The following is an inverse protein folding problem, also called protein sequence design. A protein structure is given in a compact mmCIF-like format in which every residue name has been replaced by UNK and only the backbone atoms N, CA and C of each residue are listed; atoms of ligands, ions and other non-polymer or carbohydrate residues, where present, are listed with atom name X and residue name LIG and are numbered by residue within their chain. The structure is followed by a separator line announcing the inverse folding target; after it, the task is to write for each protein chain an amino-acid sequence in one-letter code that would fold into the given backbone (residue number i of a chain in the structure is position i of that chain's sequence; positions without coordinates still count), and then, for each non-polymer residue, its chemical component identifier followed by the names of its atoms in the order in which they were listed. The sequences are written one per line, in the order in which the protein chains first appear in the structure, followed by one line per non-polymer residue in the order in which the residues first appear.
data_IF_783685272775
#
_entry.id   IF_783685272775
#
_cell.length_a   1.000
_cell.length_b   1.000
_cell.length_c   1.000
_cell.angle_alpha   90.00
_cell.angle_beta   90.00
_cell.angle_gamma   90.00
#
_symmetry.space_group_name_H-M   'P 1'
#
loop_
_entity.id
_entity.type
_entity.pdbx_description
1 polymer ?
#
# COMPACT_ATOMS: atom_id res chain seq x y z
N UNK A 1 20.35 -1.44 17.61
CA UNK A 1 19.96 0.32 16.92
C UNK A 1 20.44 -0.01 15.69
N UNK A 2 19.46 1.29 14.97
CA UNK A 2 19.43 1.30 13.38
C UNK A 2 20.29 2.20 13.27
N UNK A 3 21.78 2.10 12.78
CA UNK A 3 22.71 3.04 12.57
C UNK A 3 22.48 4.57 11.71
N UNK A 4 21.10 4.41 10.93
CA UNK A 4 20.46 5.52 10.63
C UNK A 4 19.59 6.33 11.27
N UNK A 5 19.43 5.76 12.34
CA UNK A 5 18.23 6.43 13.30
C UNK A 5 18.33 6.40 14.59
N UNK A 6 19.07 6.65 15.62
CA UNK A 6 20.03 6.46 16.95
C UNK A 6 18.52 6.29 17.68
N UNK A 7 17.71 7.45 17.56
CA UNK A 7 16.41 7.74 17.94
C UNK A 7 15.08 6.93 17.63
N UNK A 8 15.28 6.04 16.91
CA UNK A 8 14.08 5.35 17.06
C UNK A 8 13.81 3.93 18.00
N UNK A 9 12.62 4.15 18.35
CA UNK A 9 12.57 2.69 19.01
C UNK A 9 13.04 1.64 18.67
N UNK A 10 13.52 0.71 19.39
CA UNK A 10 13.92 -0.68 18.62
C UNK A 10 12.52 -1.40 18.92
N UNK A 11 11.66 -1.65 17.95
CA UNK A 11 10.46 -2.27 17.96
C UNK A 11 10.83 -3.99 18.31
N UNK A 12 10.29 -4.99 19.38
CA UNK A 12 10.42 -5.92 19.12
C UNK A 12 9.37 -7.21 18.85
N UNK A 13 9.48 -7.76 17.71
CA UNK A 13 8.43 -8.51 17.11
C UNK A 13 8.04 -9.08 18.00
N UNK A 14 7.06 -9.88 19.04
CA UNK A 14 6.43 -11.06 20.31
C UNK A 14 5.88 -12.02 19.59
N UNK A 15 5.50 -11.65 18.43
CA UNK A 15 4.59 -12.99 17.98
C UNK A 15 3.45 -12.25 16.37
N UNK A 16 3.62 -13.46 15.21
CA UNK A 16 2.92 -13.44 14.22
C UNK A 16 2.40 -14.14 13.68
N UNK A 17 0.90 -13.91 13.49
CA UNK A 17 0.17 -15.06 12.82
C UNK A 17 -0.19 -14.80 11.40
N UNK A 18 -0.51 -15.25 10.44
CA UNK A 18 -0.53 -15.73 9.04
C UNK A 18 -1.53 -16.88 8.48
N UNK A 19 -2.83 -16.18 8.48
CA UNK A 19 -4.06 -16.93 7.87
C UNK A 19 -4.12 -16.43 6.54
N UNK A 20 -5.04 -17.27 5.78
CA UNK A 20 -5.43 -16.88 4.27
C UNK A 20 -6.66 -16.52 4.83
N UNK A 21 -7.19 -14.74 4.01
CA UNK A 21 -8.00 -14.25 4.16
C UNK A 21 -9.38 -14.41 3.46
N UNK A 22 -9.94 -15.96 3.69
CA UNK A 22 -10.72 -16.16 3.20
C UNK A 22 -12.19 -15.08 3.18
N UNK A 23 -13.41 -14.80 2.57
CA UNK A 23 -14.73 -14.02 2.76
C UNK A 23 -14.50 -12.63 3.11
N UNK A 24 -12.91 -11.65 2.96
CA UNK A 24 -12.60 -10.51 2.37
C UNK A 24 -12.22 -10.59 0.85
N UNK A 25 -12.84 -9.54 -0.04
CA UNK A 25 -12.48 -9.45 -1.61
C UNK A 25 -12.40 -7.61 -1.68
N UNK A 26 -11.28 -7.18 -2.27
CA UNK A 26 -10.75 -5.83 -2.42
C UNK A 26 -10.77 -5.21 -1.37
N UNK A 27 -10.66 -5.66 -0.28
CA UNK A 27 -10.70 -4.77 1.18
C UNK A 27 -12.60 -4.38 1.52
N UNK A 28 -13.44 -5.30 0.83
CA UNK A 28 -14.52 -5.52 1.79
C UNK A 28 -15.00 -7.01 2.08
N UNK A 29 -15.47 -6.75 3.20
CA UNK A 29 -15.80 -7.58 3.49
C UNK A 29 -17.41 -8.69 3.21
N UNK A 30 -16.96 -9.68 2.14
CA UNK A 30 -18.16 -10.33 2.04
C UNK A 30 -19.56 -11.21 2.63
N UNK A 31 -18.22 -12.17 3.21
CA UNK A 31 -18.41 -13.32 4.35
C UNK A 31 -18.27 -12.54 5.76
N UNK A 32 -18.75 -12.02 6.80
CA UNK A 32 -18.70 -12.08 8.14
C UNK A 32 -17.88 -13.39 9.00
N UNK A 33 -18.40 -14.39 8.79
CA UNK A 33 -17.86 -15.85 9.82
C UNK A 33 -17.03 -16.11 8.92
N UNK A 34 -16.78 -16.06 8.43
CA UNK A 34 -15.03 -16.56 7.76
C UNK A 34 -14.33 -15.32 8.43
N UNK A 35 -14.90 -14.00 7.63
CA UNK A 35 -14.09 -13.15 8.02
C UNK A 35 -13.06 -13.06 9.75
N UNK A 36 -13.98 -13.51 10.18
CA UNK A 36 -14.33 -13.48 11.69
C UNK A 36 -13.42 -14.98 12.83
N UNK A 37 -13.59 -16.16 11.87
CA UNK A 37 -12.74 -17.17 11.78
C UNK A 37 -11.49 -16.79 11.37
N UNK A 38 -11.22 -16.14 10.70
CA UNK A 38 -9.81 -16.07 9.91
C UNK A 38 -9.23 -15.35 11.07
N UNK A 39 -9.70 -14.06 11.30
CA UNK A 39 -9.36 -13.36 12.38
C UNK A 39 -9.17 -14.07 13.50
N UNK A 40 -10.24 -14.71 14.09
CA UNK A 40 -9.45 -15.45 15.58
C UNK A 40 -8.36 -16.06 15.22
N UNK A 41 -7.84 -17.03 14.28
CA UNK A 41 -7.28 -17.65 14.25
C UNK A 41 -5.90 -17.19 14.15
N UNK A 42 -5.44 -16.16 13.40
CA UNK A 42 -4.62 -15.02 12.86
C UNK A 42 -4.02 -14.09 14.73
N UNK A 43 -5.38 -13.88 14.98
CA UNK A 43 -4.93 -13.38 16.60
C UNK A 43 -4.07 -14.79 17.49
N UNK A 44 -4.99 -16.13 17.91
CA UNK A 44 -4.69 -16.72 17.87
C UNK A 44 -3.13 -17.65 18.19
N UNK A 45 -2.49 -17.51 16.63
CA UNK A 45 -1.48 -17.36 16.54
C UNK A 45 -0.27 -16.53 17.00
N UNK A 46 -0.43 -15.47 16.66
CA UNK A 46 0.41 -14.20 17.32
C UNK A 46 0.21 -14.36 19.15
N UNK A 47 -0.89 -14.39 19.45
CA UNK A 47 -0.81 -14.87 20.71
C UNK A 47 0.38 -15.45 21.73
N UNK A 48 -0.35 -17.06 20.77
CA UNK A 48 0.45 -18.06 21.29
C UNK A 48 2.15 -17.83 20.78
N UNK A 49 2.52 -17.39 20.31
CA UNK A 49 3.83 -16.94 19.80
C UNK A 49 4.50 -15.82 20.96
N UNK A 50 3.72 -14.73 21.18
CA UNK A 50 4.44 -13.89 22.04
C UNK A 50 3.73 -14.14 23.77
N UNK A 51 3.17 -15.62 23.94
CA UNK A 51 2.83 -15.52 25.36
C UNK A 51 2.21 -14.69 25.94
N UNK A 52 1.21 -14.04 25.20
CA UNK A 52 0.13 -12.87 25.61
C UNK A 52 -0.64 -12.44 25.12
N UNK A 53 -2.16 -12.31 25.53
CA UNK A 53 -3.22 -11.49 24.99
C UNK A 53 -3.52 -10.69 24.88
N UNK A 54 -3.85 -9.73 23.86
CA UNK A 54 -3.97 -8.11 23.15
C UNK A 54 -5.04 -7.86 22.98
N UNK A 55 -6.19 -7.06 24.40
CA UNK A 55 -7.36 -6.60 24.09
C UNK A 55 -7.39 -5.43 23.01
N UNK A 56 -6.68 -5.09 22.24
CA UNK A 56 -6.29 -3.72 21.54
C UNK A 56 -5.59 -3.97 20.40
N UNK A 57 -5.90 -3.53 19.44
CA UNK A 57 -4.87 -3.28 17.98
C UNK A 57 -5.30 -2.13 17.07
N UNK A 58 -3.77 -1.68 16.48
CA UNK A 58 -4.76 -0.99 15.39
C UNK A 58 -4.55 -1.52 13.85
N UNK A 59 -4.81 -1.31 13.15
CA UNK A 59 -5.35 -2.24 11.77
C UNK A 59 -5.21 -1.22 10.78
N UNK A 60 -4.47 -1.90 9.81
CA UNK A 60 -3.88 -1.11 8.36
C UNK A 60 -5.19 -2.01 7.47
N UNK A 61 -5.54 -1.23 6.30
CA UNK A 61 -6.43 -1.45 5.11
C UNK A 61 -5.96 -1.54 4.26
N UNK A 62 -6.06 -2.43 3.31
CA UNK A 62 -6.04 -2.00 2.17
C UNK A 62 -6.91 -1.97 1.05
N UNK A 63 -7.28 -1.80 0.07
CA UNK A 63 -8.49 -2.01 -1.27
C UNK A 63 -8.45 -0.82 -1.72
N UNK A 64 -9.71 -0.89 -2.59
CA UNK A 64 -10.24 0.32 -3.82
C UNK A 64 -11.38 0.94 -3.28
N UNK A 65 -11.57 0.55 -2.03
CA UNK A 65 -12.45 1.75 -1.36
C UNK A 65 -12.26 2.44 -0.46
N UNK A 66 -11.01 2.68 -0.87
CA UNK A 66 -10.26 3.59 0.23
C UNK A 66 -10.06 5.19 -0.97
N UNK A 67 -10.54 5.80 -0.62
CA UNK A 67 -10.94 7.22 -1.57
C UNK A 67 -9.66 8.15 -0.95
N UNK A 68 -9.11 8.83 -1.97
CA UNK A 68 -8.31 10.05 -1.71
C UNK A 68 -7.91 11.50 -2.07
N UNK A 69 -8.22 12.18 -1.63
CA UNK A 69 -9.02 13.89 -1.50
C UNK A 69 -7.90 14.42 -1.26
N UNK A 70 -7.48 15.09 -2.68
CA UNK A 70 -6.92 16.92 -2.43
C UNK A 70 -7.24 18.09 -2.07
N UNK A 71 -7.08 18.52 -0.91
CA UNK A 71 -7.76 19.71 -0.94
C UNK A 71 -7.42 20.71 0.19
N UNK A 72 -7.76 21.74 -0.07
CA UNK A 72 -7.14 23.70 0.63
C UNK A 72 -7.81 23.65 1.75
N UNK A 73 -7.14 23.89 2.85
CA UNK A 73 -7.46 25.01 4.11
C UNK A 73 -7.42 26.04 4.10
N UNK A 74 -7.99 27.32 4.59
CA UNK A 74 -7.20 28.18 5.04
C UNK A 74 -8.19 29.03 6.10
N UNK A 75 -7.47 29.70 6.98
CA UNK A 75 -8.08 30.32 8.36
C UNK A 75 -7.18 31.68 8.60
N UNK A 76 -7.79 32.43 9.27
CA UNK A 76 -7.11 33.75 10.02
C UNK A 76 -6.86 33.30 10.96
N UNK A 77 -5.20 34.33 11.21
CA UNK A 77 -4.86 34.15 12.72
C UNK A 77 -5.09 34.99 13.52
N UNK A 78 -5.95 35.37 14.52
CA UNK A 78 -6.08 36.48 15.07
C UNK A 78 -5.03 36.67 16.12
N UNK A 79 -4.13 35.67 16.84
CA UNK A 79 -2.94 36.45 17.27
C UNK A 79 -1.84 36.58 17.53
N UNK A 80 -1.44 36.78 15.55
CA UNK A 80 -0.62 36.97 15.29
C UNK A 80 0.86 35.75 15.33
N UNK A 81 0.13 34.76 15.92
CA UNK A 81 1.14 33.85 15.78
C UNK A 81 0.75 32.51 15.47
N UNK A 82 1.00 31.82 14.83
CA UNK A 82 0.42 30.18 14.64
C UNK A 82 0.62 29.23 15.73
N UNK A 83 -0.36 28.55 16.15
CA UNK A 83 -0.26 27.82 17.34
C UNK A 83 -0.54 26.50 16.42
N UNK A 84 -0.39 25.23 18.07
CA UNK A 84 -0.89 23.93 17.24
C UNK A 84 -2.41 23.77 17.41
N UNK A 85 -3.06 24.63 17.65
CA UNK A 85 -4.10 24.69 17.42
C UNK A 85 -5.39 25.35 15.87
N UNK A 86 -4.66 26.29 15.51
CA UNK A 86 -4.63 26.84 14.33
C UNK A 86 -4.37 25.53 13.37
N UNK A 87 -2.99 24.65 13.28
CA UNK A 87 -2.51 23.98 12.43
C UNK A 87 -3.71 22.93 12.58
N UNK A 88 -4.48 22.46 13.97
CA UNK A 88 -5.51 21.58 13.50
C UNK A 88 -6.98 22.02 13.16
N UNK A 89 -7.32 23.24 13.15
CA UNK A 89 -8.64 24.52 12.67
C UNK A 89 -7.99 24.37 11.47
N UNK A 90 -7.04 24.32 10.65
CA UNK A 90 -6.89 24.67 9.17
C UNK A 90 -7.05 23.10 8.29
N UNK A 91 -6.77 22.02 9.15
CA UNK A 91 -6.93 20.61 8.29
C UNK A 91 -8.40 20.80 8.45
N UNK A 92 -9.21 20.93 9.92
CA UNK A 92 -10.23 20.88 9.91
C UNK A 92 -11.11 21.75 8.80
N UNK A 93 -10.72 22.57 8.44
CA UNK A 93 -11.24 23.37 7.33
C UNK A 93 -10.61 22.77 5.90
N UNK A 94 -9.64 22.13 5.57
CA UNK A 94 -9.56 21.31 4.67
C UNK A 94 -10.41 20.12 4.18
N UNK A 95 -10.69 19.23 6.00
CA UNK A 95 -11.53 18.12 5.79
C UNK A 95 -13.46 18.66 5.15
N UNK A 96 -13.57 20.12 5.80
CA UNK A 96 -14.84 20.07 5.50
C UNK A 96 -15.19 21.05 4.50
N UNK A 97 -14.65 20.92 3.57
CA UNK A 97 -14.52 21.88 1.96
C UNK A 97 -14.91 20.43 1.22
N UNK A 98 -14.82 19.43 1.66
CA UNK A 98 -15.20 18.16 0.57
C UNK A 98 -16.66 17.45 0.90
N UNK A 99 -17.65 17.11 0.18
CA UNK A 99 -18.92 16.34 0.59
C UNK A 99 -18.37 15.09 0.43
N UNK A 100 -18.71 15.03 2.25
CA UNK A 100 -18.37 13.09 2.26
C UNK A 100 -19.37 12.40 3.08
N UNK A 101 -20.37 12.59 1.65
CA UNK A 101 -21.74 11.47 1.68
C UNK A 101 -21.39 10.00 2.16
N UNK A 102 -21.85 9.30 3.20
CA UNK A 102 -21.81 7.67 3.70
C UNK A 102 -19.94 7.90 3.37
N UNK A 103 -19.16 8.65 4.08
CA UNK A 103 -18.08 8.34 3.96
C UNK A 103 -17.21 8.63 5.49
N UNK A 104 -16.00 7.78 5.37
CA UNK A 104 -15.51 8.53 6.96
C UNK A 104 -13.98 8.65 7.00
N UNK A 105 -13.47 9.83 7.67
CA UNK A 105 -12.13 10.08 6.79
C UNK A 105 -10.98 9.08 8.02
N UNK A 106 -10.31 8.53 7.49
CA UNK A 106 -9.50 7.69 8.83
C UNK A 106 -8.23 8.43 8.56
N UNK A 107 -7.57 9.46 8.06
CA UNK A 107 -6.09 10.16 8.00
C UNK A 107 -6.41 11.60 7.20
N UNK A 108 -5.94 12.43 7.73
CA UNK A 108 -5.45 13.63 7.09
C UNK A 108 -3.98 14.16 7.23
N UNK A 109 -3.48 13.83 6.21
CA UNK A 109 -1.79 14.31 6.17
C UNK A 109 -1.42 15.70 5.52
N UNK A 110 -0.76 16.72 6.22
CA UNK A 110 -0.49 17.77 5.22
C UNK A 110 0.76 17.52 4.09
N UNK A 111 0.26 18.54 2.82
CA UNK A 111 1.15 18.39 2.05
C UNK A 111 2.30 19.46 2.00
N UNK A 112 1.91 20.83 2.61
CA UNK A 112 2.62 21.91 2.58
C UNK A 112 1.58 22.75 3.55
N UNK A 113 2.21 24.31 4.27
CA UNK A 113 1.61 25.02 4.54
C UNK A 113 1.88 26.14 4.15
N UNK A 114 1.08 27.10 3.60
CA UNK A 114 1.37 28.62 3.07
C UNK A 114 1.26 29.18 4.54
N UNK A 115 1.51 30.30 4.93
CA UNK A 115 1.92 31.13 6.30
C UNK A 115 2.28 32.67 5.10
N UNK A 116 1.12 33.40 5.31
CA UNK A 116 0.51 34.98 4.37
C UNK A 116 1.35 34.78 2.89
N UNK A 117 2.86 34.71 2.42
CA UNK A 117 3.35 34.88 1.55
C UNK A 117 4.59 33.68 1.31
N UNK A 118 4.57 32.95 2.21
CA UNK A 118 5.98 32.12 2.26
C UNK A 118 4.89 30.79 2.33
N UNK A 119 5.16 30.11 0.89
CA UNK A 119 4.95 28.67 0.95
C UNK A 119 5.81 27.71 0.94
N UNK A 120 4.96 26.30 0.86
CA UNK A 120 5.94 25.09 1.12
C UNK A 120 6.41 25.22 3.09
N UNK A 121 6.02 26.19 3.76
CA UNK A 121 6.18 25.70 5.09
C UNK A 121 5.69 24.04 5.77
N UNK A 122 6.70 23.28 6.11
CA UNK A 122 7.01 22.23 7.02
C UNK A 122 6.17 22.45 8.00
N UNK A 123 6.52 22.72 8.90
CA UNK A 123 5.70 23.23 10.64
C UNK A 123 5.67 24.80 10.86
N UNK A 124 4.74 25.24 10.65
CA UNK A 124 4.03 26.54 10.61
C UNK A 124 3.91 27.30 12.37
N UNK A 125 3.75 26.34 13.16
CA UNK A 125 3.87 26.51 14.72
C UNK A 125 5.35 27.55 14.95
N UNK A 126 4.60 28.78 15.62
CA UNK A 126 5.63 29.85 16.24
C UNK A 126 5.58 30.77 15.11
N UNK A 127 5.43 30.30 14.01
CA UNK A 127 5.77 31.43 13.17
C UNK A 127 4.30 32.95 12.75
N UNK A 128 4.99 33.85 12.96
CA UNK A 128 3.83 34.64 13.05
C UNK A 128 3.21 34.97 11.25
N UNK A 129 2.18 35.27 11.49
CA UNK A 129 1.04 35.23 10.72
C UNK A 129 -0.20 35.90 10.81
N UNK A 130 -0.71 36.49 9.46
CA UNK A 130 -2.17 36.83 9.57
C UNK A 130 -3.55 35.43 9.37
N UNK A 131 -2.30 34.95 8.01
CA UNK A 131 -3.65 33.72 7.50
C UNK A 131 -2.46 32.18 7.24
N UNK A 132 -3.33 31.48 8.04
CA UNK A 132 -2.63 30.38 7.69
C UNK A 132 -3.22 29.38 6.14
N UNK A 133 -3.00 28.67 5.65
CA UNK A 133 -3.55 27.46 4.57
C UNK A 133 -2.30 26.33 4.70
N UNK A 134 -3.26 25.33 4.27
CA UNK A 134 -2.96 23.77 3.89
C UNK A 134 -3.11 23.33 3.00
N UNK A 135 -2.65 22.53 1.85
CA UNK A 135 -2.66 21.52 1.32
C UNK A 135 -2.72 20.09 1.71
N UNK A 136 -3.91 19.72 1.65
CA UNK A 136 -3.87 18.59 2.22
C UNK A 136 -4.19 16.95 1.62
N UNK A 137 -3.88 16.22 2.08
CA UNK A 137 -4.44 14.52 1.38
C UNK A 137 -5.46 14.13 2.60
N UNK A 138 -6.43 13.70 2.17
CA UNK A 138 -7.83 13.60 3.35
C UNK A 138 -8.50 11.90 2.50
N UNK A 139 -8.14 11.31 3.74
CA UNK A 139 -7.95 9.71 2.95
C UNK A 139 -9.57 9.14 3.58
N UNK A 140 -10.01 8.92 2.86
CA UNK A 140 -11.82 8.57 3.10
C UNK A 140 -11.74 6.95 3.42
N UNK A 141 -12.70 6.01 3.84
CA UNK A 141 -13.22 5.01 3.75
C UNK A 141 -14.69 4.66 3.72
N UNK A 142 -15.61 4.21 3.00
CA UNK A 142 -16.91 3.73 3.21
C UNK A 142 -17.49 3.50 4.69
N UNK A 143 -18.37 4.42 5.29
CA UNK A 143 -18.78 4.13 6.84
C UNK A 143 -18.80 2.54 6.67
N UNK A 144 -19.63 1.83 6.49
CA UNK A 144 -20.42 0.66 6.34
C UNK A 144 -19.72 0.08 6.10
N UNK A 145 -18.27 -0.12 5.45
CA UNK A 145 -16.89 -1.01 5.70
C UNK A 145 -15.95 -0.83 7.03
N UNK A 146 -15.75 -0.10 7.35
CA UNK A 146 -15.00 0.71 8.34
C UNK A 146 -15.68 -0.52 9.79
N UNK A 147 -17.14 0.24 9.67
CA UNK A 147 -18.23 -0.26 10.76
C UNK A 147 -18.09 -1.86 10.58
N UNK A 148 -18.28 -2.83 9.37
CA UNK A 148 -18.16 -3.93 9.46
C UNK A 148 -16.73 -4.65 9.85
N UNK A 149 -15.13 -3.85 9.32
CA UNK A 149 -14.68 -4.36 9.78
C UNK A 149 -14.42 -4.18 11.35
N UNK A 150 -14.86 -2.94 12.07
CA UNK A 150 -14.77 -2.88 13.78
C UNK A 150 -15.79 -3.80 14.53
N UNK A 151 -17.01 -4.08 13.66
CA UNK A 151 -17.96 -4.89 14.06
C UNK A 151 -17.13 -6.42 14.36
N UNK A 152 -16.10 -6.82 13.13
CA UNK A 152 -15.89 -8.01 13.26
C UNK A 152 -14.96 -8.60 14.28
N UNK A 153 -14.08 -7.47 14.19
CA UNK A 153 -12.59 -7.49 15.60
C UNK A 153 -13.67 -7.50 17.06
N UNK A 154 -14.82 -6.42 17.44
CA UNK A 154 -15.27 -6.50 18.36
C UNK A 154 -15.88 -7.28 18.75
N UNK A 155 -16.49 -8.33 17.80
CA UNK A 155 -17.29 -9.73 17.82
C UNK A 155 -16.40 -10.95 18.36
N UNK A 156 -15.32 -10.99 17.84
CA UNK A 156 -13.89 -11.92 18.91
C UNK A 156 -13.16 -11.04 19.66
N UNK A 157 -13.57 -10.11 20.24
CA UNK A 157 -13.07 -9.35 21.56
C UNK A 157 -12.58 -8.29 21.72
N UNK A 158 -11.96 -7.80 20.88
CA UNK A 158 -10.95 -7.13 20.31
C UNK A 158 -11.20 -5.33 19.99
N UNK A 159 -10.86 -4.94 20.53
CA UNK A 159 -10.78 -2.93 20.06
C UNK A 159 -10.09 -2.79 19.51
N UNK A 160 -10.70 -2.41 18.64
CA UNK A 160 -9.62 -1.27 17.28
C UNK A 160 -9.92 -0.14 17.64
N UNK A 161 -8.42 0.26 17.87
CA UNK A 161 -8.18 2.00 19.20
C UNK A 161 -7.42 2.76 17.77
N UNK A 162 -6.83 2.28 16.47
CA UNK A 162 -6.98 2.74 15.24
C UNK A 162 -7.01 2.36 14.19
N UNK A 163 -6.83 3.16 13.07
CA UNK A 163 -7.74 2.37 11.61
C UNK A 163 -6.46 3.33 10.53
N UNK A 164 -5.38 2.67 9.65
CA UNK A 164 -4.45 3.39 8.90
C UNK A 164 -4.93 2.90 7.35
N UNK A 165 -4.81 3.93 6.53
CA UNK A 165 -4.06 3.06 5.15
C UNK A 165 -3.45 2.52 5.08
N UNK A 166 -3.15 1.22 3.89
CA UNK A 166 -1.56 0.69 4.09
C UNK A 166 -1.09 1.79 3.20
N UNK A 167 -1.14 2.37 2.05
CA UNK A 167 -0.51 3.09 1.64
C UNK A 167 0.44 4.15 2.54
N UNK A 168 0.02 4.42 3.61
CA UNK A 168 0.38 5.30 4.70
C UNK A 168 1.49 4.58 5.43
N UNK A 169 1.32 3.37 5.63
CA UNK A 169 2.05 2.87 7.19
C UNK A 169 2.95 1.56 6.10
N UNK A 170 3.34 1.59 4.94
CA UNK A 170 3.70 0.72 4.21
C UNK A 170 5.36 1.40 4.20
N UNK A 171 5.25 2.68 3.66
CA UNK A 171 6.13 3.85 3.63
C UNK A 171 7.04 3.85 4.50
N UNK A 172 6.58 4.01 5.91
CA UNK A 172 6.41 4.40 6.98
C UNK A 172 7.74 3.65 7.84
N UNK A 173 7.41 1.91 7.28
CA UNK A 173 8.11 0.94 7.48
C UNK A 173 9.62 0.75 6.88
N UNK A 174 9.56 0.82 5.73
CA UNK A 174 10.46 0.63 5.06
C UNK A 174 11.41 1.22 4.14
N UNK A 175 11.15 3.33 4.22
CA UNK A 175 12.07 4.34 3.58
C UNK A 175 12.57 4.59 4.70
N UNK A 176 13.71 4.94 4.67
CA UNK A 176 14.48 5.92 5.18
C UNK A 176 13.99 7.38 5.33
N UNK A 177 14.89 8.38 6.25
CA UNK A 177 14.53 9.98 6.17
C UNK A 177 15.01 10.38 4.81
N UNK A 178 16.17 9.50 4.77
CA UNK A 178 16.90 10.38 3.35
C UNK A 178 16.29 10.04 2.14
N UNK A 179 15.72 8.94 1.79
CA UNK A 179 14.84 8.32 0.47
C UNK A 179 13.61 9.33 0.63
N UNK A 180 13.30 9.86 1.64
CA UNK A 180 12.27 10.48 1.61
C UNK A 180 12.52 11.99 1.33
N UNK A 181 13.28 12.42 1.70
CA UNK A 181 14.05 13.96 1.64
C UNK A 181 14.49 13.66 0.67
N UNK A 182 15.09 13.09 -0.23
CA UNK A 182 15.29 13.25 -2.02
C UNK A 182 15.17 13.02 -3.19
N UNK A 183 13.84 12.66 -2.44
CA UNK A 183 12.74 12.15 -3.71
C UNK A 183 12.64 9.98 -4.06
N UNK A 184 11.54 9.50 -3.88
CA UNK A 184 11.61 8.34 -3.50
C UNK A 184 9.82 7.84 -3.64
N UNK A 185 9.13 6.80 -4.64
CA UNK A 185 8.15 6.22 -4.76
C UNK A 185 8.44 4.80 -4.17
N UNK A 186 7.10 4.70 -2.95
CA UNK A 186 6.60 3.04 -2.41
C UNK A 186 5.46 2.48 -2.97
N UNK A 187 5.78 1.64 -4.04
CA UNK A 187 4.57 0.96 -4.31
C UNK A 187 4.62 -0.43 -3.93
N UNK A 188 3.24 -0.52 -3.18
CA UNK A 188 2.42 -2.05 -2.54
C UNK A 188 2.06 -2.19 -3.56
N UNK A 189 2.38 -3.59 -3.88
CA UNK A 189 1.57 -4.66 -5.27
C UNK A 189 1.11 -5.71 -3.91
N UNK A 190 -0.18 -5.83 -3.80
CA UNK A 190 -1.17 -5.58 -2.87
C UNK A 190 -1.69 -6.95 -3.59
N UNK A 191 -2.71 -7.81 -3.41
CA UNK A 191 -3.82 -8.93 -4.38
C UNK A 191 -4.63 -7.99 -5.23
N UNK A 192 -5.44 -7.19 -4.59
CA UNK A 192 -6.50 -6.23 -5.40
C UNK A 192 -6.40 -5.11 -6.09
N UNK A 193 -5.18 -4.68 -5.81
CA UNK A 193 -4.72 -3.25 -5.82
C UNK A 193 -3.31 -3.25 -5.28
N UNK A 194 -3.10 -2.03 -5.85
CA UNK A 194 -1.57 -1.20 -6.34
C UNK A 194 -1.22 0.06 -5.24
N UNK A 195 -0.75 0.35 -4.10
CA UNK A 195 -0.81 1.33 -3.60
C UNK A 195 0.25 2.07 -3.98
N UNK A 196 0.80 3.65 -4.53
CA UNK A 196 1.53 4.10 -4.80
C UNK A 196 2.02 5.34 -4.12
N UNK A 197 2.73 5.94 -3.74
CA UNK A 197 3.45 7.07 -2.26
C UNK A 197 4.54 7.69 -3.20
N UNK A 198 4.58 8.87 -3.15
CA UNK A 198 5.67 9.75 -3.33
C UNK A 198 6.05 10.74 -2.67
N UNK A 199 7.06 10.55 -2.13
CA UNK A 199 8.44 11.30 -1.09
C UNK A 199 8.88 12.56 -2.27
N UNK A 200 9.07 13.42 -1.65
CA UNK A 200 9.95 14.35 -1.74
C UNK A 200 10.20 15.65 -0.67
N UNK A 201 11.35 16.19 -0.28
CA UNK A 201 11.70 17.22 0.75
C UNK A 201 11.13 16.42 2.02
N UNK A 202 10.76 15.08 2.25
CA UNK A 202 10.88 14.75 3.49
C UNK A 202 8.97 14.32 3.70
N UNK A 203 8.12 14.94 3.06
CA UNK A 203 7.17 15.37 2.66
C UNK A 203 6.04 14.11 1.47
N UNK A 204 4.74 13.85 2.26
CA UNK A 204 4.00 12.77 0.74
C UNK A 204 3.80 13.92 -0.21
N UNK A 205 4.11 13.46 -1.45
CA UNK A 205 3.95 14.70 -2.62
C UNK A 205 2.58 14.49 -3.44
N UNK A 206 2.58 12.84 -3.26
CA UNK A 206 1.28 11.96 -3.40
C UNK A 206 0.66 10.82 -3.14
N UNK A 207 -0.21 10.24 -3.57
CA UNK A 207 -0.93 9.26 -2.90
C UNK A 207 -1.88 8.63 -3.88
N UNK A 208 -1.67 7.15 -4.21
CA UNK A 208 -2.96 6.77 -5.08
C UNK A 208 -3.31 5.33 -5.06
N UNK A 209 -4.33 4.74 -4.99
CA UNK A 209 -4.78 3.19 -5.17
C UNK A 209 -5.35 2.97 -6.59
N UNK A 210 -4.21 2.27 -7.02
CA UNK A 210 -4.33 1.60 -8.85
C UNK A 210 -5.02 -0.22 -8.31
N UNK A 211 -6.12 0.07 -8.82
CA UNK A 211 -6.83 -0.93 -8.75
C UNK A 211 -6.94 -2.51 -9.33
N UNK A 212 -5.35 -2.64 -9.64
CA UNK A 212 -5.10 -3.84 -10.19
C UNK A 212 -3.62 -4.73 -9.27
N UNK A 213 -3.83 -5.70 -8.97
CA UNK A 213 -2.52 -6.34 -7.90
C UNK A 213 -2.61 -7.58 -8.54
N UNK A 214 -1.78 -8.61 -7.56
CA UNK A 214 -1.19 -10.09 -7.97
C UNK A 214 -2.15 -10.73 -8.51
N UNK A 215 -3.87 -10.57 -7.84
CA UNK A 215 -5.13 -11.50 -8.17
C UNK A 215 -5.17 -11.80 -9.69
N UNK A 216 -5.07 -10.28 -10.10
CA UNK A 216 -5.27 -10.21 -12.13
C UNK A 216 -3.89 -10.95 -12.62
N UNK A 217 -2.94 -11.67 -12.02
CA UNK A 217 -1.98 -11.80 -12.54
C UNK A 217 -2.47 -13.60 -12.44
N UNK A 218 -2.94 -13.78 -11.12
CA UNK A 218 -3.54 -15.11 -11.05
C UNK A 218 -4.88 -15.82 -11.76
N UNK A 219 -6.02 -14.55 -12.23
CA UNK A 219 -6.57 -14.92 -13.18
C UNK A 219 -6.03 -14.79 -14.09
N UNK A 220 -5.81 -14.01 -14.69
CA UNK A 220 -4.96 -14.58 -16.25
C UNK A 220 -4.08 -15.59 -16.40
N UNK A 221 -3.57 -16.33 -15.39
CA UNK A 221 -2.84 -17.41 -15.74
C UNK A 221 -4.10 -18.44 -15.45
N UNK A 222 -4.97 -18.34 -14.65
CA UNK A 222 -6.12 -19.31 -14.95
C UNK A 222 -6.66 -19.24 -16.23
N UNK A 223 -7.02 -18.56 -16.77
CA UNK A 223 -7.94 -18.17 -18.21
C UNK A 223 -6.86 -18.78 -19.04
N UNK A 224 -5.33 -18.60 -19.27
CA UNK A 224 -4.37 -18.47 -20.23
C UNK A 224 -4.02 -20.15 -20.22
N UNK A 225 -3.70 -20.75 -19.14
CA UNK A 225 -3.68 -22.16 -19.12
C UNK A 225 -4.92 -23.34 -18.66
N UNK A 226 -5.98 -22.56 -18.64
CA UNK A 226 -7.37 -22.74 -18.14
C UNK A 226 -7.62 -24.29 -16.99
N UNK A 227 -6.46 -23.41 -15.60
CA UNK A 227 -6.22 -24.17 -14.71
C UNK A 227 -7.39 -23.73 -13.50
N UNK A 228 -7.34 -24.05 -12.46
CA UNK A 228 -8.12 -23.48 -11.09
C UNK A 228 -7.23 -22.39 -10.63
N UNK A 229 -8.25 -21.79 -10.08
CA UNK A 229 -7.51 -20.14 -9.28
C UNK A 229 -6.53 -20.37 -8.57
N UNK A 230 -6.35 -21.55 -7.69
CA UNK A 230 -5.75 -22.08 -6.77
C UNK A 230 -4.15 -23.05 -7.51
N UNK A 231 -4.55 -23.24 -8.30
CA UNK A 231 -3.40 -23.82 -9.42
C UNK A 231 -3.07 -23.11 -10.01
N UNK A 232 -3.30 -22.22 -10.38
CA UNK A 232 -2.95 -20.49 -11.24
C UNK A 232 -1.89 -20.24 -9.90
N UNK A 233 -2.71 -19.71 -8.78
CA UNK A 233 -1.61 -19.16 -7.88
C UNK A 233 -0.24 -19.75 -7.22
N UNK A 234 -0.58 -21.34 -7.04
CA UNK A 234 1.24 -21.49 -7.21
C UNK A 234 1.65 -21.65 -8.09
N UNK A 235 1.31 -21.96 -9.83
CA UNK A 235 1.82 -21.59 -10.90
C UNK A 235 2.63 -20.38 -10.78
N UNK A 236 2.03 -19.35 -10.41
CA UNK A 236 2.65 -17.73 -10.19
C UNK A 236 3.41 -17.83 -9.50
N UNK A 237 3.70 -18.40 -7.86
CA UNK A 237 4.42 -18.15 -6.90
C UNK A 237 5.62 -19.12 -7.18
N UNK A 238 5.71 -19.90 -7.90
CA UNK A 238 6.78 -20.81 -7.63
C UNK A 238 7.58 -21.26 -9.34
N UNK A 239 6.76 -20.70 -10.41
CA UNK A 239 7.09 -20.79 -11.74
C UNK A 239 7.56 -19.77 -12.27
N UNK A 240 6.84 -18.68 -11.80
CA UNK A 240 7.28 -17.43 -12.89
C UNK A 240 8.56 -16.71 -12.73
N UNK A 241 8.63 -16.19 -13.88
CA UNK A 241 9.87 -15.35 -14.17
C UNK A 241 9.71 -14.47 -14.91
N UNK A 242 10.01 -13.02 -14.57
CA UNK A 242 9.42 -11.58 -15.25
C UNK A 242 10.51 -11.13 -15.88
N UNK A 243 11.65 -12.03 -16.08
CA UNK A 243 12.62 -11.67 -16.88
C UNK A 243 12.63 -12.85 -18.19
N UNK A 244 12.43 -14.06 -17.96
CA UNK A 244 12.71 -15.20 -18.72
C UNK A 244 12.09 -15.19 -20.27
N UNK A 245 11.30 -14.54 -20.45
CA UNK A 245 10.57 -14.06 -21.75
C UNK A 245 11.99 -13.40 -22.51
N UNK A 246 12.72 -12.43 -22.09
CA UNK A 246 13.52 -11.52 -22.50
C UNK A 246 15.26 -11.53 -22.79
N UNK A 247 14.62 -13.69 -22.39
CA UNK A 247 16.27 -14.24 -22.68
C UNK A 247 16.44 -14.55 -24.37
N UNK A 248 17.78 -14.04 -24.88
CA UNK A 248 18.10 -14.25 -25.96
C UNK A 248 17.79 -15.41 -27.11
N UNK A 249 17.56 -16.67 -25.82
CA UNK A 249 17.48 -18.01 -26.46
C UNK A 249 16.78 -18.95 -25.05
N UNK A 250 15.61 -18.22 -24.55
CA UNK A 250 15.02 -19.10 -23.46
C UNK A 250 14.85 -20.29 -23.51
N UNK A 251 15.75 -21.23 -22.51
CA UNK A 251 15.13 -22.73 -23.19
C UNK A 251 14.03 -23.03 -22.34
N UNK A 252 12.73 -23.18 -23.13
CA UNK A 252 11.35 -23.71 -22.72
C UNK A 252 11.46 -24.42 -21.79
N UNK A 253 10.69 -24.92 -21.08
CA UNK A 253 11.04 -25.73 -19.42
C UNK A 253 9.25 -26.33 -19.69
N UNK A 254 8.63 -27.47 -19.67
CA UNK A 254 7.71 -28.11 -19.35
C UNK A 254 7.39 -28.19 -17.99
N UNK A 255 6.27 -27.47 -17.50
CA UNK A 255 5.77 -28.01 -16.51
C UNK A 255 4.83 -29.30 -16.02
N UNK A 256 4.90 -30.08 -15.05
CA UNK A 256 4.12 -31.22 -15.01
C UNK A 256 2.74 -30.37 -14.10
N UNK A 257 1.34 -30.26 -14.38
CA UNK A 257 0.59 -29.99 -13.74
C UNK A 257 0.16 -30.80 -12.38
N UNK A 258 0.10 -31.80 -12.71
CA UNK A 258 0.79 -33.28 -11.94
C UNK A 258 1.17 -32.77 -10.41
N UNK A 259 1.98 -32.09 -10.23
CA UNK A 259 3.28 -31.55 -9.28
C UNK A 259 2.26 -30.92 -8.39
N UNK A 260 1.68 -29.88 -8.86
CA UNK A 260 0.53 -28.69 -8.36
C UNK A 260 -0.59 -29.29 -7.68
N UNK A 261 -1.23 -30.11 -8.64
CA UNK A 261 -2.59 -30.88 -8.33
C UNK A 261 -2.63 -32.44 -9.09
N UNK A 262 -2.61 -33.31 -8.50
CA UNK A 262 -2.54 -34.60 -8.83
C UNK A 262 -3.84 -35.23 -9.72
N UNK A 263 -4.89 -34.03 -9.39
CA UNK A 263 -5.92 -33.98 -10.84
C UNK A 263 -6.14 -33.78 -11.79
N UNK A 264 -4.94 -32.66 -12.30
CA UNK A 264 -4.11 -32.64 -13.38
C UNK A 264 -3.73 -33.12 -14.33
N UNK A 265 -3.88 -33.71 -15.30
CA UNK A 265 -2.22 -34.35 -16.31
C UNK A 265 -1.71 -33.96 -17.96
N UNK A 266 -2.39 -32.36 -17.56
CA UNK A 266 -1.48 -31.46 -18.56
C UNK A 266 -0.18 -30.92 -17.96
N UNK A 267 0.52 -30.79 -19.11
CA UNK A 267 2.15 -29.69 -18.95
C UNK A 267 1.92 -28.10 -19.19
N UNK A 268 2.36 -27.61 -19.14
CA UNK A 268 2.08 -25.77 -19.70
C UNK A 268 3.84 -25.14 -19.55
N UNK A 269 4.25 -24.80 -20.67
CA UNK A 269 5.30 -23.90 -20.94
C UNK A 269 5.81 -23.32 -19.78
N UNK A 270 6.50 -23.46 -19.31
CA UNK A 270 7.08 -22.09 -18.29
C UNK A 270 7.27 -20.18 -19.18
N UNK A 271 7.66 -20.52 -20.61
CA UNK A 271 8.12 -19.77 -21.39
C UNK A 271 6.68 -18.81 -21.29
N UNK A 272 5.18 -19.36 -21.70
CA UNK A 272 3.75 -18.98 -21.97
C UNK A 272 3.68 -18.69 -20.71
N UNK A 273 3.70 -19.44 -19.75
CA UNK A 273 3.55 -19.12 -18.11
C UNK A 273 4.03 -17.19 -17.84
N UNK A 274 5.17 -17.51 -17.89
CA UNK A 274 5.78 -16.35 -17.74
C UNK A 274 5.32 -14.87 -18.63
N UNK A 275 5.07 -15.42 -19.97
CA UNK A 275 4.62 -14.20 -20.80
C UNK A 275 3.04 -13.37 -20.11
N UNK A 276 2.73 -14.49 -19.71
CA UNK A 276 1.28 -13.65 -19.40
C UNK A 276 0.89 -13.06 -18.08
N UNK A 277 2.28 -13.56 -17.37
CA UNK A 277 2.66 -12.69 -16.18
C UNK A 277 3.34 -11.98 -16.21
N UNK A 278 4.27 -11.65 -16.87
CA UNK A 278 5.22 -10.47 -17.18
C UNK A 278 4.09 -9.46 -18.04
N UNK A 279 3.18 -9.38 -18.72
CA UNK A 279 2.36 -8.69 -19.47
C UNK A 279 1.79 -7.63 -18.53
N UNK A 280 0.76 -8.67 -17.30
CA UNK A 280 -0.05 -7.97 -16.47
C UNK A 280 0.97 -6.97 -15.44
N UNK A 281 2.33 -7.98 -15.32
CA UNK A 281 3.30 -6.71 -14.46
C UNK A 281 3.29 -5.51 -15.59
N UNK A 282 4.09 -5.76 -16.37
CA UNK A 282 4.01 -4.46 -17.50
C UNK A 282 2.73 -3.44 -17.43
N UNK A 283 1.46 -3.69 -17.20
CA UNK A 283 0.40 -2.83 -17.26
C UNK A 283 0.56 -2.39 -15.92
N UNK A 284 0.96 -3.30 -14.74
CA UNK A 284 1.07 -2.45 -13.33
C UNK A 284 1.98 -1.24 -13.25
N UNK A 285 3.40 -2.18 -13.80
CA UNK A 285 4.18 -0.61 -13.87
C UNK A 285 3.59 0.06 -14.69
N UNK A 286 2.92 0.11 -15.81
CA UNK A 286 2.60 1.33 -16.59
C UNK A 286 1.57 2.34 -16.18
N UNK A 287 1.08 1.72 -15.09
CA UNK A 287 -0.21 2.68 -14.65
C UNK A 287 0.55 3.45 -13.53
N UNK A 288 1.77 2.56 -12.64
CA UNK A 288 2.51 3.56 -12.18
C UNK A 288 3.16 4.53 -12.42
N UNK A 289 3.71 4.17 -13.90
CA UNK A 289 4.37 5.15 -14.46
C UNK A 289 3.35 6.53 -15.21
N UNK A 290 2.31 6.36 -15.21
CA UNK A 290 1.22 7.19 -15.60
C UNK A 290 1.08 7.99 -14.41
N UNK A 291 0.96 7.70 -13.35
CA UNK A 291 0.96 8.70 -11.64
C UNK A 291 2.04 9.55 -11.59
N UNK A 292 2.95 9.26 -12.23
CA UNK A 292 4.81 9.68 -11.84
C UNK A 292 4.53 10.89 -12.99
N UNK A 293 4.24 10.78 -14.06
CA UNK A 293 4.39 11.42 -15.32
C UNK A 293 3.17 12.44 -14.86
N UNK A 294 2.00 12.53 -14.16
CA UNK A 294 1.02 13.52 -13.58
C UNK A 294 1.41 14.49 -12.76
N UNK A 295 3.11 13.55 -12.04
CA UNK A 295 3.78 14.64 -11.35
C UNK A 295 4.61 15.48 -11.70
N UNK A 296 4.88 14.81 -13.00
CA UNK A 296 6.17 15.43 -13.58
C UNK A 296 7.57 14.84 -12.92
N UNK A 297 7.36 13.14 -12.31
CA UNK A 297 8.91 12.71 -11.96
C UNK A 297 9.10 11.10 -12.33
N UNK A 298 8.37 11.35 -13.76
CA UNK A 298 8.84 9.97 -13.95
C UNK A 298 10.17 9.62 -14.71
N UNK A 299 10.61 8.59 -13.92
CA UNK A 299 12.41 8.63 -14.36
C UNK A 299 13.65 9.45 -13.87
N UNK A 300 12.90 10.41 -12.89
CA UNK A 300 13.70 11.41 -12.09
C UNK A 300 13.38 11.66 -10.79
N UNK A 301 12.81 10.51 -10.07
CA UNK A 301 12.99 9.84 -8.46
C UNK A 301 14.25 9.92 -8.39
N UNK A 302 15.43 10.63 -7.46
CA UNK A 302 17.09 10.52 -7.37
C UNK A 302 16.87 8.87 -6.11
N UNK A 303 16.60 8.20 -5.68
CA UNK A 303 16.04 7.21 -3.95
C UNK A 303 15.58 6.41 -5.45
N UNK A 304 14.78 6.65 -6.84
CA UNK A 304 13.78 5.57 -6.85
C UNK A 304 12.74 4.96 -6.87
N UNK A 305 12.58 3.60 -7.06
CA UNK A 305 11.32 2.65 -6.45
C UNK A 305 11.36 1.96 -5.67
N UNK A 306 10.75 1.85 -4.22
CA UNK A 306 10.65 0.88 -3.35
C UNK A 306 9.56 -0.20 -3.30
N UNK A 307 9.48 -1.55 -3.65
CA UNK A 307 8.47 -2.19 -3.88
C UNK A 307 8.51 -3.03 -2.34
N UNK A 308 7.18 -2.75 -2.17
CA UNK A 308 6.63 -3.94 -1.24
C UNK A 308 5.36 -4.90 -1.57
N UNK A 309 4.55 -4.95 -0.25
CA UNK A 309 3.60 -5.91 -0.20
C UNK A 309 3.92 -7.32 -1.31
N UNK A 310 2.47 -8.27 -1.42
CA UNK A 310 3.09 -10.12 -2.16
C UNK A 310 3.34 -9.63 -3.04
N UNK A 311 2.53 -8.83 -4.30
CA UNK A 311 3.03 -8.95 -5.95
C UNK A 311 4.75 -8.46 -5.67
N UNK A 312 5.27 -8.02 -4.96
CA UNK A 312 6.75 -7.43 -5.55
C UNK A 312 7.77 -8.44 -5.07
N UNK A 313 7.46 -9.76 -4.26
CA UNK A 313 7.96 -10.88 -4.48
C UNK A 313 8.26 -11.84 -5.71
N UNK A 314 7.24 -11.52 -6.78
CA UNK A 314 7.54 -12.30 -8.23
C UNK A 314 9.06 -11.84 -8.69
N UNK A 315 9.54 -12.87 -8.83
CA UNK A 315 11.06 -13.27 -9.90
C UNK A 315 11.58 -12.09 -10.37
N UNK A 316 12.45 -11.41 -10.32
CA UNK A 316 12.88 -10.32 -11.37
C UNK A 316 11.61 -9.35 -11.48
N UNK A 317 11.31 -9.05 -11.12
CA UNK A 317 10.26 -8.36 -10.42
C UNK A 317 11.30 -7.23 -11.09
N UNK A 318 12.09 -6.84 -10.07
CA UNK A 318 13.26 -5.54 -10.14
C UNK A 318 14.03 -5.09 -10.83
N UNK A 319 14.41 -6.32 -12.37
CA UNK A 319 14.50 -5.72 -12.94
C UNK A 319 13.82 -5.41 -14.40
N UNK A 320 12.69 -6.24 -14.29
CA UNK A 320 11.52 -5.73 -15.11
C UNK A 320 11.17 -4.22 -14.85
N UNK A 321 11.02 -3.72 -13.82
CA UNK A 321 10.82 -2.50 -13.02
C UNK A 321 11.89 -1.43 -13.43
N UNK A 322 12.86 -1.46 -13.26
CA UNK A 322 14.08 -0.68 -13.96
C UNK A 322 13.49 -0.26 -15.44
N UNK A 323 13.21 -1.33 -16.34
CA UNK A 323 13.17 -1.08 -17.87
C UNK A 323 11.96 -0.23 -17.84
N UNK A 324 11.21 -0.98 -17.33
CA UNK A 324 9.70 0.17 -17.06
C UNK A 324 9.16 1.47 -16.57
N UNK A 325 10.07 1.32 -15.26
CA UNK A 325 9.84 2.74 -14.85
C UNK A 325 11.15 3.84 -14.75
N UNK A 326 12.55 3.73 -15.45
CA UNK A 326 13.45 4.03 -15.75
C UNK A 326 13.90 4.78 -14.49
N UNK A 327 13.69 3.80 -13.48
CA UNK A 327 14.34 4.02 -11.83
C UNK A 327 15.32 3.49 -11.44
N UNK A 328 16.14 3.58 -10.53
CA UNK A 328 16.57 2.25 -9.32
C UNK A 328 15.42 2.02 -8.65
N UNK A 329 15.84 0.62 -8.89
CA UNK A 329 14.50 -0.42 -7.85
C UNK A 329 15.07 -1.40 -6.86
N UNK A 330 14.55 -1.28 -5.81
CA UNK A 330 14.39 -1.73 -4.47
C UNK A 330 13.62 -2.62 -4.34
N UNK A 331 14.13 -4.06 -3.68
CA UNK A 331 12.74 -4.61 -2.31
C UNK A 331 12.89 -3.51 -0.78
N UNK A 332 12.09 -3.57 -0.60
CA UNK A 332 11.74 -2.79 0.74
C UNK A 332 11.21 -3.89 2.16
N UNK A 333 12.30 -3.66 2.88
CA UNK A 333 12.18 -4.65 4.02
C UNK A 333 12.25 -3.50 5.32
N UNK A 334 11.19 -3.94 6.07
CA UNK A 334 11.09 -3.23 7.25
C UNK A 334 12.06 -3.20 8.39
#
# INVERSE_FOLDING_TARGET
MDPANPNKPKLNILGVGVVKSDGVRKGTILDMEEFKKNLDESLTEAENMAGQQFPHVGICLSGTGIQIHHNKGMIAIPSNEVTQEDVNRVLDMAQNGITLTNQTVLKIIPESFSVDLEHHVKSPVGMSAKKLEVNAYIFTIPTTALNNVRKGFKDVGIDVVDVFPSLLTSPEAVLSRRQKELGVVCIDIGSSCTGVTVFEEGVMRHASIIPVGGEYVTSDIALGVRVSVDVAEKLKTDYVDLTFCDQSKPKDEEIALSRIDKKETETVSKLYLSQIAQARYKEILSLVNTELKRLGRDGMLPEGAVFVGGGSKARNLIDLAKSELRLPCTIGFP
#
